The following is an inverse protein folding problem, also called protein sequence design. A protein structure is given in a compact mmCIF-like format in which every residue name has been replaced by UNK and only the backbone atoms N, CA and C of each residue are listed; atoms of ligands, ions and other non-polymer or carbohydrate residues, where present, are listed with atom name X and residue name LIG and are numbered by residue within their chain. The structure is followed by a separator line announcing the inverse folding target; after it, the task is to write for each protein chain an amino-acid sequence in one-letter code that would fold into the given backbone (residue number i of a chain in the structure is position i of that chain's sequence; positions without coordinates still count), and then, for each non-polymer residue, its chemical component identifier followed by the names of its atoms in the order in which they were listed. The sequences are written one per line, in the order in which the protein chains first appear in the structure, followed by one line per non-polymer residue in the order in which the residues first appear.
data_IF_003848588083
#
_entry.id   IF_003848588083
#
_cell.length_a   1.000
_cell.length_b   1.000
_cell.length_c   1.000
_cell.angle_alpha   90.00
_cell.angle_beta   90.00
_cell.angle_gamma   90.00
#
_symmetry.space_group_name_H-M   'P 1'
#
loop_
_entity.id
_entity.type
_entity.pdbx_description
1 polymer ?
#
# COMPACT_ATOMS: atom_id res chain seq x y z
N UNK A 1 -29.33 -23.39 -11.01
CA UNK A 1 -28.25 -22.32 -11.66
C UNK A 1 -28.01 -21.61 -10.22
N UNK A 2 -27.51 -22.16 -9.47
CA UNK A 2 -26.90 -21.64 -8.06
C UNK A 2 -27.21 -19.71 -8.49
N UNK A 3 -27.60 -19.12 -7.68
CA UNK A 3 -27.65 -17.70 -8.38
C UNK A 3 -26.39 -16.74 -7.53
N UNK A 4 -25.76 -17.62 -7.04
CA UNK A 4 -24.39 -17.27 -5.95
C UNK A 4 -22.86 -17.50 -6.05
N UNK A 5 -22.64 -18.14 -7.14
CA UNK A 5 -21.45 -18.82 -7.61
C UNK A 5 -20.55 -17.15 -8.28
N UNK A 6 -19.78 -16.28 -7.45
CA UNK A 6 -19.01 -15.55 -8.05
C UNK A 6 -18.20 -15.78 -9.00
N UNK A 7 -18.21 -15.08 -10.14
CA UNK A 7 -17.18 -15.63 -11.67
C UNK A 7 -16.14 -15.75 -11.56
N UNK A 8 -15.37 -17.23 -12.19
CA UNK A 8 -13.80 -16.95 -11.90
C UNK A 8 -12.99 -15.83 -12.05
N UNK A 9 -12.96 -15.04 -13.06
CA UNK A 9 -12.46 -13.89 -13.33
C UNK A 9 -12.93 -13.14 -12.30
N UNK A 10 -13.68 -12.71 -11.65
CA UNK A 10 -14.29 -11.71 -10.86
C UNK A 10 -13.36 -12.24 -9.45
N UNK A 11 -13.37 -13.40 -8.84
CA UNK A 11 -12.30 -14.14 -7.95
C UNK A 11 -11.18 -13.75 -8.33
N UNK A 12 -10.45 -14.30 -9.31
CA UNK A 12 -9.20 -13.71 -9.60
C UNK A 12 -8.64 -12.35 -9.81
N UNK A 13 -9.98 -11.38 -10.12
CA UNK A 13 -9.37 -10.19 -10.26
C UNK A 13 -9.11 -9.10 -8.49
N UNK A 14 -10.44 -9.95 -7.72
CA UNK A 14 -10.31 -9.81 -6.46
C UNK A 14 -9.29 -10.09 -5.26
N UNK A 15 -8.80 -11.61 -5.97
CA UNK A 15 -7.68 -12.20 -5.16
C UNK A 15 -6.11 -11.03 -5.54
N UNK A 16 -5.81 -10.53 -6.55
CA UNK A 16 -4.97 -9.89 -7.09
C UNK A 16 -4.92 -8.55 -6.84
N UNK A 17 -6.20 -7.87 -6.80
CA UNK A 17 -6.34 -6.43 -6.33
C UNK A 17 -5.74 -5.98 -5.71
N UNK A 18 -4.68 -6.23 -4.46
CA UNK A 18 -4.39 -5.92 -3.75
C UNK A 18 -2.80 -5.73 -3.55
N UNK A 19 -2.34 -6.90 -4.57
CA UNK A 19 -0.83 -6.88 -5.04
C UNK A 19 -0.18 -5.87 -4.96
N UNK A 20 -0.52 -4.50 -5.76
CA UNK A 20 0.59 -3.64 -5.70
C UNK A 20 0.49 -2.79 -3.98
N UNK A 21 -0.17 -3.22 -3.21
CA UNK A 21 -0.05 -2.49 -1.90
C UNK A 21 0.66 -3.43 -1.01
N UNK A 22 0.37 -4.87 -1.01
CA UNK A 22 1.18 -5.86 -0.97
C UNK A 22 3.49 -5.82 -1.01
N UNK A 23 3.47 -5.57 -2.36
CA UNK A 23 4.07 -5.24 -2.96
C UNK A 23 4.80 -3.86 -2.22
N UNK A 24 4.32 -2.71 -2.10
CA UNK A 24 4.81 -1.68 -1.42
C UNK A 24 5.05 -1.81 0.15
N UNK A 25 4.07 -2.66 0.87
CA UNK A 25 3.89 -2.98 2.31
C UNK A 25 5.56 -4.32 2.51
N UNK A 26 5.86 -4.22 1.64
CA UNK A 26 6.69 -5.52 1.57
C UNK A 26 8.24 -4.86 1.80
N UNK A 27 8.56 -3.75 0.78
CA UNK A 27 9.29 -2.90 0.63
C UNK A 27 9.40 -1.90 2.01
N UNK A 28 8.30 -1.36 2.18
CA UNK A 28 7.73 -0.01 3.10
C UNK A 28 8.34 -0.87 4.40
N UNK A 29 8.24 -2.19 4.82
CA UNK A 29 8.91 -2.48 6.29
C UNK A 29 10.21 -3.26 6.14
N UNK A 30 10.46 -3.72 4.89
CA UNK A 30 11.73 -3.89 5.18
C UNK A 30 13.09 -3.30 4.51
N UNK A 31 12.89 -1.96 4.41
CA UNK A 31 13.58 -1.24 3.86
C UNK A 31 14.13 0.02 4.11
N UNK A 32 12.52 0.64 4.68
CA UNK A 32 12.40 2.21 5.06
C UNK A 32 13.52 2.44 5.83
N UNK A 33 13.75 1.84 6.97
CA UNK A 33 14.37 2.49 7.56
C UNK A 33 16.00 2.42 7.14
N UNK A 34 16.61 1.39 6.65
CA UNK A 34 17.81 1.86 5.89
C UNK A 34 17.85 2.43 4.79
N UNK A 35 16.68 2.78 3.83
CA UNK A 35 16.93 4.13 2.87
C UNK A 35 17.04 5.21 3.98
N UNK A 36 16.32 5.64 5.00
CA UNK A 36 16.37 6.82 5.56
C UNK A 36 17.72 7.17 5.85
N UNK A 37 18.39 6.15 6.67
CA UNK A 37 19.10 6.09 7.65
C UNK A 37 20.39 5.95 6.58
N UNK A 38 20.71 5.18 6.30
CA UNK A 38 22.22 4.89 5.20
C UNK A 38 22.25 5.48 3.62
N UNK A 39 21.16 5.49 2.99
CA UNK A 39 20.50 6.67 1.83
C UNK A 39 20.52 8.16 2.03
N UNK A 40 19.86 7.93 2.39
CA UNK A 40 19.59 9.46 2.78
C UNK A 40 20.47 10.74 3.75
N UNK A 41 20.93 9.36 4.54
CA UNK A 41 21.90 10.08 5.52
C UNK A 41 21.00 10.54 6.58
N UNK A 42 20.04 10.39 7.06
CA UNK A 42 19.26 10.82 8.42
C UNK A 42 19.86 10.64 9.69
N UNK A 43 19.52 11.10 10.65
CA UNK A 43 20.04 10.42 12.21
C UNK A 43 19.14 8.90 12.35
N UNK A 44 20.02 8.15 13.43
CA UNK A 44 19.01 6.64 13.58
C UNK A 44 17.29 7.35 14.21
N UNK A 45 17.46 8.21 15.18
CA UNK A 45 16.32 9.10 15.86
C UNK A 45 14.99 9.78 14.44
N UNK A 46 16.03 10.63 13.37
CA UNK A 46 15.02 11.32 12.52
C UNK A 46 14.14 10.02 11.34
N UNK A 47 15.44 8.98 10.98
CA UNK A 47 14.99 7.77 10.38
C UNK A 47 13.75 7.05 11.02
N UNK A 48 13.81 6.78 12.12
CA UNK A 48 12.95 6.20 13.37
C UNK A 48 11.76 6.88 13.12
N UNK A 49 11.88 7.80 13.47
CA UNK A 49 10.33 9.28 13.79
C UNK A 49 9.67 9.17 12.21
N UNK A 50 10.43 8.98 11.13
CA UNK A 50 9.55 9.21 10.09
C UNK A 50 8.87 8.05 9.73
N UNK A 51 9.47 6.55 9.75
CA UNK A 51 8.13 5.74 10.56
C UNK A 51 7.29 5.35 11.57
N UNK A 52 7.72 6.22 12.17
CA UNK A 52 6.54 6.62 13.78
C UNK A 52 5.33 7.57 12.92
N UNK A 53 5.73 8.43 11.94
CA UNK A 53 4.60 9.31 11.48
C UNK A 53 3.96 8.31 10.41
N UNK A 54 4.82 7.14 9.53
CA UNK A 54 4.04 6.32 8.75
C UNK A 54 2.39 5.75 9.60
N UNK A 55 3.03 4.95 10.34
CA UNK A 55 2.66 4.15 11.26
C UNK A 55 1.05 5.05 12.39
N UNK A 56 1.29 6.19 12.17
CA UNK A 56 0.18 7.16 13.28
C UNK A 56 -0.52 7.49 11.88
N UNK A 57 -0.28 7.76 10.82
CA UNK A 57 -0.79 8.37 9.69
C UNK A 57 -1.71 7.04 8.83
N UNK A 58 -1.04 6.27 9.26
CA UNK A 58 -1.90 5.42 9.05
C UNK A 58 -3.27 4.62 9.81
N UNK A 59 -2.70 4.59 10.77
CA UNK A 59 -3.87 4.33 11.92
C UNK A 59 -4.60 5.47 12.32
N UNK A 60 -4.57 6.63 11.60
CA UNK A 60 -5.61 7.77 11.39
C UNK A 60 -6.81 7.75 10.36
N UNK A 61 -5.77 7.28 8.81
CA UNK A 61 -6.38 7.39 7.64
C UNK A 61 -7.41 5.97 7.70
N UNK A 62 -6.55 5.23 7.98
CA UNK A 62 -7.41 3.85 8.30
C UNK A 62 -8.92 4.27 8.87
N UNK A 63 -9.35 4.61 9.91
CA UNK A 63 -10.42 5.22 10.77
C UNK A 63 -10.75 6.11 10.17
N UNK A 64 -10.59 6.78 9.72
CA UNK A 64 -10.68 8.11 8.93
C UNK A 64 -11.43 7.57 7.63
N UNK A 65 -11.11 6.86 6.82
CA UNK A 65 -11.35 6.16 5.30
C UNK A 65 -12.65 5.12 5.66
N UNK A 66 -12.32 4.20 7.13
CA UNK A 66 -13.72 3.37 7.04
C UNK A 66 -14.96 4.26 6.98
N UNK A 67 -14.72 5.21 7.91
CA UNK A 67 -15.98 5.93 8.50
C UNK A 67 -16.43 6.81 6.64
N UNK A 68 -15.52 7.61 5.97
CA UNK A 68 -15.98 8.37 5.21
C UNK A 68 -16.32 7.57 4.00
N UNK A 69 -15.76 6.02 3.68
CA UNK A 69 -16.13 5.33 2.87
C UNK A 69 -17.77 4.74 2.96
N UNK A 70 -17.74 4.29 3.91
CA UNK A 70 -19.03 4.10 4.61
C UNK A 70 -20.30 5.17 4.33
N UNK A 71 -19.91 6.15 4.43
CA UNK A 71 -20.46 7.30 4.05
C UNK A 71 -20.48 7.72 2.58
N UNK A 72 -20.40 7.59 1.83
CA UNK A 72 -19.58 8.29 0.17
C UNK A 72 -21.51 7.05 -0.44
N UNK A 73 -22.17 8.09 -0.59
CA UNK A 73 -23.30 7.79 -1.71
C UNK A 73 -23.22 7.32 -3.26
N UNK A 74 -22.06 7.89 -3.66
CA UNK A 74 -21.62 7.20 -5.51
C UNK A 74 -20.17 7.58 -6.02
N UNK A 75 -19.55 7.10 -6.47
CA UNK A 75 -18.26 7.32 -7.09
C UNK A 75 -18.32 6.74 -8.71
N UNK A 76 -17.43 7.17 -8.93
CA UNK A 76 -17.01 6.91 -10.91
C UNK A 76 -17.23 5.02 -10.79
N UNK A 77 -16.63 4.48 -10.25
CA UNK A 77 -16.86 3.31 -10.49
C UNK A 77 -17.83 2.36 -9.59
N UNK A 78 -18.59 3.11 -8.59
CA UNK A 78 -19.43 2.47 -7.53
C UNK A 78 -18.49 2.91 -6.21
N UNK A 79 -19.16 2.64 -5.09
CA UNK A 79 -18.69 3.21 -3.99
C UNK A 79 -17.43 2.47 -3.65
N UNK A 80 -17.62 1.28 -3.22
CA UNK A 80 -16.65 0.55 -2.66
C UNK A 80 -14.89 0.62 -3.46
N UNK A 81 -15.08 0.74 -4.46
CA UNK A 81 -14.35 0.70 -6.49
C UNK A 81 -13.66 1.82 -6.31
N UNK A 82 -14.29 3.08 -6.04
CA UNK A 82 -13.54 4.49 -6.26
C UNK A 82 -13.02 4.41 -4.88
N UNK A 83 -12.95 4.04 -4.11
CA UNK A 83 -12.24 4.56 -2.92
C UNK A 83 -10.83 3.27 -2.84
N UNK A 84 -11.30 1.96 -3.34
CA UNK A 84 -9.80 1.22 -3.57
C UNK A 84 -9.06 1.98 -4.82
N UNK A 85 -9.69 1.90 -6.10
CA UNK A 85 -9.14 3.44 -7.04
C UNK A 85 -8.29 4.70 -6.34
N UNK A 86 -9.01 4.95 -5.58
CA UNK A 86 -8.21 6.35 -5.29
C UNK A 86 -7.43 5.73 -4.71
N UNK A 87 -7.08 4.88 -3.62
CA UNK A 87 -6.21 4.26 -2.98
C UNK A 87 -4.67 3.93 -3.83
N UNK A 88 -5.29 3.16 -5.15
CA UNK A 88 -4.18 2.87 -6.04
C UNK A 88 -3.53 3.66 -6.64
N UNK A 89 -3.77 4.81 -7.22
CA UNK A 89 -3.71 5.68 -8.10
C UNK A 89 -2.70 6.30 -6.72
N UNK A 90 -3.11 6.65 -5.52
CA UNK A 90 -2.14 7.93 -4.41
C UNK A 90 -1.21 6.82 -4.25
N UNK A 91 -1.11 5.52 -3.74
CA UNK A 91 0.20 5.04 -3.68
C UNK A 91 1.12 4.83 -4.75
N UNK A 92 0.46 4.81 -6.20
CA UNK A 92 1.32 5.03 -7.66
C UNK A 92 2.35 5.88 -7.55
N UNK A 93 1.32 6.99 -7.27
CA UNK A 93 2.29 8.33 -7.55
C UNK A 93 3.10 8.60 -6.20
N UNK A 94 2.66 8.63 -5.21
CA UNK A 94 3.53 8.93 -3.67
C UNK A 94 4.76 7.77 -3.25
N UNK A 95 4.48 6.15 -3.38
CA UNK A 95 5.38 5.85 -3.11
C UNK A 95 6.72 5.91 -3.90
N UNK A 96 7.05 6.01 -4.65
CA UNK A 96 8.45 6.28 -6.00
C UNK A 96 8.89 7.40 -5.27
N UNK A 97 8.30 8.57 -4.83
CA UNK A 97 8.80 9.90 -4.18
C UNK A 97 8.97 9.27 -2.75
N UNK A 98 8.89 8.65 -1.81
CA UNK A 98 9.09 8.26 -0.65
C UNK A 98 10.35 7.76 -0.81
N UNK A 99 10.49 7.10 -1.78
CA UNK A 99 12.51 5.97 -1.73
C UNK A 99 13.02 6.68 -3.23
N UNK A 100 12.68 8.27 -3.39
CA UNK A 100 13.56 9.15 -4.20
C UNK A 100 14.61 10.03 -3.17
N UNK A 101 15.81 9.51 -4.17
CA UNK A 101 17.00 10.96 -3.45
C UNK A 101 16.77 11.98 -3.33
N UNK A 102 16.57 12.86 -3.17
CA UNK A 102 15.97 14.67 -2.37
C UNK A 102 16.08 15.57 -3.79
N UNK A 103 15.08 15.88 -4.20
CA UNK A 103 15.16 17.03 -5.42
C UNK A 103 15.43 18.36 -4.83
N UNK A 104 16.96 18.95 -4.95
CA UNK A 104 17.10 19.82 -4.45
C UNK A 104 16.85 21.06 -4.82
N UNK A 105 15.55 21.35 -5.93
CA UNK A 105 14.64 22.53 -6.18
C UNK A 105 13.92 22.11 -4.67
N UNK A 106 13.38 21.50 -4.29
CA UNK A 106 12.46 21.08 -3.26
C UNK A 106 12.75 21.71 -1.79
N UNK A 107 13.64 20.95 -1.81
CA UNK A 107 14.42 20.90 -0.61
C UNK A 107 15.10 22.27 -0.03
N UNK A 108 15.34 23.08 -0.67
CA UNK A 108 15.42 24.36 -1.15
C UNK A 108 14.71 25.28 0.14
N UNK A 109 13.29 24.51 0.16
CA UNK A 109 12.56 25.15 0.11
C UNK A 109 12.08 24.98 1.78
N UNK A 110 11.85 23.64 1.60
CA UNK A 110 11.45 22.78 3.31
C UNK A 110 12.51 21.86 3.72
N UNK A 111 12.92 21.55 4.66
CA UNK A 111 13.82 20.41 5.02
C UNK A 111 13.21 19.39 4.77
N UNK A 112 14.47 18.58 4.37
CA UNK A 112 14.37 17.05 4.00
C UNK A 112 13.42 16.08 4.49
N UNK A 113 13.55 16.48 6.21
CA UNK A 113 12.65 15.58 6.63
C UNK A 113 10.98 15.70 7.07
N UNK A 114 10.50 17.22 6.17
CA UNK A 114 9.47 17.17 6.28
C UNK A 114 9.27 17.21 4.47
N UNK A 115 9.85 17.23 3.63
CA UNK A 115 9.29 16.60 2.74
C UNK A 115 9.28 15.13 2.45
N UNK A 116 9.81 14.67 3.36
CA UNK A 116 9.43 12.74 3.28
C UNK A 116 8.30 12.75 4.05
N UNK A 117 8.33 13.47 5.14
CA UNK A 117 6.88 13.24 5.69
C UNK A 117 5.93 13.38 5.23
N UNK A 118 5.61 14.47 4.70
CA UNK A 118 4.70 14.97 3.68
C UNK A 118 3.86 13.40 2.85
N UNK A 119 4.74 13.37 2.03
CA UNK A 119 4.73 11.83 0.96
C UNK A 119 4.25 10.41 1.73
N UNK A 120 4.83 10.23 2.82
CA UNK A 120 4.39 9.60 3.80
C UNK A 120 3.09 9.57 4.11
N UNK A 121 2.37 10.51 4.58
CA UNK A 121 1.35 10.67 5.16
C UNK A 121 0.42 10.81 4.00
N UNK A 122 0.85 11.12 2.71
CA UNK A 122 -0.07 10.95 1.05
C UNK A 122 0.09 9.07 0.95
N UNK A 123 1.18 8.68 0.77
CA UNK A 123 1.24 6.92 0.97
C UNK A 123 0.26 6.24 1.67
N UNK A 124 0.49 6.50 3.53
CA UNK A 124 -0.17 6.16 4.09
C UNK A 124 -1.80 5.86 4.13
N UNK A 125 -2.09 7.34 3.39
CA UNK A 125 -3.43 7.50 3.02
C UNK A 125 -3.74 6.81 2.37
N UNK A 126 -3.28 6.68 0.87
CA UNK A 126 -3.53 5.92 -0.28
C UNK A 126 -3.77 4.31 0.27
N UNK A 127 -2.72 4.29 0.77
CA UNK A 127 -2.38 2.84 1.71
C UNK A 127 -3.96 2.22 2.09
N UNK A 128 -3.89 3.16 2.96
CA UNK A 128 -5.55 2.95 3.66
C UNK A 128 -6.48 2.87 2.87
N UNK A 129 -6.68 3.88 1.72
CA UNK A 129 -7.56 3.91 0.86
C UNK A 129 -8.23 2.61 0.14
N UNK A 130 -7.01 2.33 -0.15
CA UNK A 130 -6.22 0.89 -0.96
C UNK A 130 -7.07 -0.45 -0.32
N UNK A 131 -6.71 -0.50 0.87
CA UNK A 131 -7.08 -1.86 1.84
C UNK A 131 -8.57 -1.51 1.96
N UNK A 132 -9.25 -0.66 2.40
CA UNK A 132 -10.36 -0.29 3.56
C UNK A 132 -11.23 -0.71 2.14
N UNK A 133 -11.30 -0.19 1.03
CA UNK A 133 -11.68 -0.41 -0.17
C UNK A 133 -12.26 -1.41 -0.82
N UNK A 134 -10.72 -2.38 -0.85
CA UNK A 134 -10.56 -3.78 -1.16
C UNK A 134 -11.32 -4.72 -0.22
N UNK A 135 -10.93 -4.73 1.12
CA UNK A 135 -11.36 -5.74 1.98
C UNK A 135 -12.97 -5.42 1.80
N UNK A 136 -14.10 -4.43 2.13
CA UNK A 136 -15.21 -3.81 1.69
C UNK A 136 -15.81 -4.77 0.42
N UNK A 137 -14.89 -4.65 -0.58
CA UNK A 137 -15.77 -5.51 -1.82
C UNK A 137 -16.09 -7.12 -1.55
N UNK A 138 -15.39 -7.39 -0.48
CA UNK A 138 -15.17 -8.73 -0.33
C UNK A 138 -16.83 -9.15 0.01
N UNK A 139 -17.53 -8.41 0.92
CA UNK A 139 -18.82 -8.28 1.75
C UNK A 139 -20.02 -8.22 0.55
N UNK A 140 -19.36 -7.18 -0.64
CA UNK A 140 -20.25 -7.43 -1.81
C UNK A 140 -20.35 -8.63 -2.95
N UNK A 141 -19.55 -9.13 -3.25
CA UNK A 141 -18.80 -10.56 -3.83
C UNK A 141 -19.92 -11.27 -3.56
N UNK A 142 -19.71 -12.05 -1.80
CA UNK A 142 -20.67 -13.37 -2.16
C UNK A 142 -21.32 -12.82 -0.57
N UNK A 143 -22.12 -13.46 -0.06
CA UNK A 143 -23.31 -14.21 1.17
C UNK A 143 -22.46 -14.85 1.60
N UNK A 144 -21.96 -15.86 0.91
CA UNK A 144 -21.83 -16.94 1.62
C UNK A 144 -20.04 -17.03 2.64
N UNK A 145 -19.95 -17.02 3.93
CA UNK A 145 -19.05 -17.19 4.59
C UNK A 145 -18.03 -18.18 4.02
N UNK A 146 -18.23 -19.61 3.38
CA UNK A 146 -17.11 -20.35 2.93
C UNK A 146 -16.44 -19.41 1.80
N UNK A 147 -17.01 -18.97 0.76
CA UNK A 147 -16.61 -18.16 0.00
C UNK A 147 -16.04 -17.34 0.35
N UNK A 148 -16.29 -16.30 1.28
CA UNK A 148 -15.50 -15.26 1.64
C UNK A 148 -14.22 -15.40 2.29
N UNK A 149 -14.51 -16.37 3.26
CA UNK A 149 -13.14 -17.48 3.85
C UNK A 149 -11.90 -17.67 2.40
N UNK A 150 -12.64 -18.17 1.38
CA UNK A 150 -11.95 -18.71 0.53
C UNK A 150 -11.21 -17.83 -0.26
N UNK A 151 -11.93 -16.75 -0.85
CA UNK A 151 -11.29 -15.09 -1.35
C UNK A 151 -10.05 -14.58 -0.16
N UNK A 152 -10.57 -14.89 0.60
CA UNK A 152 -9.54 -13.84 1.29
C UNK A 152 -8.27 -14.53 1.36
N UNK A 153 -8.47 -16.20 1.87
CA UNK A 153 -7.53 -16.88 1.66
C UNK A 153 -6.53 -16.89 0.29
N UNK A 154 -7.19 -16.54 -0.97
CA UNK A 154 -6.35 -16.20 -2.25
C UNK A 154 -5.56 -14.90 -2.03
N UNK A 155 -6.09 -13.98 -1.75
CA UNK A 155 -5.76 -12.47 -1.67
C UNK A 155 -4.39 -12.85 -0.58
N UNK A 156 -4.42 -13.39 0.48
CA UNK A 156 -3.27 -13.59 1.14
C UNK A 156 -2.34 -14.45 0.63
N UNK A 157 -2.61 -15.58 -0.21
CA UNK A 157 -1.65 -16.19 -1.41
C UNK A 157 -0.91 -15.05 -2.14
N UNK A 158 -1.30 -14.35 -2.68
CA UNK A 158 -0.66 -13.41 -3.15
C UNK A 158 -0.02 -12.36 -2.62
N UNK A 159 -0.58 -11.76 -1.53
CA UNK A 159 0.56 -11.40 -0.57
C UNK A 159 1.82 -11.79 -0.17
N UNK A 160 1.79 -13.00 -0.32
CA UNK A 160 3.13 -14.21 -0.05
C UNK A 160 4.15 -14.12 -1.40
N UNK A 161 3.35 -13.78 -2.11
CA UNK A 161 3.81 -14.32 -3.24
C UNK A 161 4.38 -12.62 -4.40
N UNK A 162 3.91 -11.38 -3.63
CA UNK A 162 4.67 -10.10 -3.56
C UNK A 162 5.56 -9.94 -2.99
N UNK A 163 5.44 -10.47 -1.59
CA UNK A 163 6.92 -10.82 -0.37
C UNK A 163 7.76 -11.55 -0.83
N UNK A 164 7.84 -12.65 -1.98
CA UNK A 164 8.47 -13.58 -2.45
C UNK A 164 8.95 -12.18 -3.60
N UNK A 165 8.63 -11.99 -4.09
CA UNK A 165 8.89 -11.14 -5.50
C UNK A 165 9.87 -10.41 -5.15
N UNK A 166 9.22 -9.62 -3.95
CA UNK A 166 10.30 -7.70 -3.52
C UNK A 166 11.57 -8.76 -2.96
N UNK A 167 11.78 -9.73 -2.32
CA UNK A 167 12.93 -10.08 -2.05
C UNK A 167 14.07 -10.76 -2.78
N UNK A 168 13.54 -11.29 -3.67
CA UNK A 168 13.83 -12.23 -4.50
C UNK A 168 14.84 -11.21 -5.21
N UNK A 169 14.11 -10.20 -6.10
CA UNK A 169 14.43 -8.76 -7.01
C UNK A 169 15.63 -7.79 -6.01
N UNK A 170 15.58 -7.61 -5.11
CA UNK A 170 16.52 -7.87 -3.67
C UNK A 170 17.68 -8.23 -3.64
N UNK A 171 17.44 -9.47 -3.37
CA UNK A 171 18.66 -10.84 -3.78
C UNK A 171 19.50 -10.27 -5.04
N UNK A 172 18.78 -10.33 -6.26
CA UNK A 172 19.45 -10.25 -7.57
C UNK A 172 20.04 -8.89 -7.55
N UNK A 173 20.25 -7.53 -7.15
CA UNK A 173 20.09 -6.30 -7.23
C UNK A 173 21.28 -5.58 -6.35
N UNK A 174 21.63 -6.58 -5.02
CA UNK A 174 22.25 -6.32 -4.18
C UNK A 174 23.66 -7.43 -4.44
N UNK A 175 23.50 -8.60 -4.82
CA UNK A 175 24.23 -9.42 -5.77
C UNK A 175 25.15 -8.73 -6.78
N UNK A 176 24.51 -8.04 -7.65
CA UNK A 176 25.28 -7.73 -8.65
C UNK A 176 25.98 -6.43 -7.86
N UNK A 177 26.08 -6.02 -7.16
CA UNK A 177 26.76 -4.72 -7.19
C UNK A 177 28.15 -5.38 -5.59
N UNK A 178 27.86 -6.75 -5.39
CA UNK A 178 29.18 -6.92 -4.74
C UNK A 178 29.95 -8.07 -5.54
N UNK A 179 29.71 -7.88 -6.82
CA UNK A 179 30.42 -8.94 -8.37
C UNK A 179 31.61 -7.52 -9.14
N UNK A 180 31.69 -6.01 -8.03
CA UNK A 180 32.25 -5.08 -8.92
C UNK A 180 32.65 -4.28 -7.83
#
# INVERSE_FOLDING_TARGET
MEIDDVLPCRKFAFSIGHFLNDLCASVWFSYSLVFYHVVVKFSNSSAGYLLLIGQVADALATAFVGFASDKTKHGLCGKRKSWHLLGVICVLCSFSICFQVENEAFTSIVSPFIYYTIFIIIFQFGWACSQIGHLSMLNELTSKDGERVALNAYRHAWSIVANIFVYTVTWFLLDKNETR
#
